data_IF_886245981828
#
_entry.id   IF_886245981828
#
_cell.length_a   1.000
_cell.length_b   1.000
_cell.length_c   1.000
_cell.angle_alpha   90.00
_cell.angle_beta   90.00
_cell.angle_gamma   90.00
#
_symmetry.space_group_name_H-M   'P 1'
#
loop_
_entity.id
_entity.type
_entity.pdbx_description
1 polymer ?
#
# COMPACT_ATOMS: atom_id res chain seq x y z
N UNK A 1 -25.23 0.52 -12.60
CA UNK A 1 -26.24 0.79 -11.51
C UNK A 1 -27.03 0.05 -11.24
N UNK A 2 -27.04 0.59 -9.65
CA UNK A 2 -28.12 -0.72 -8.97
C UNK A 2 -29.56 -0.19 -8.67
N UNK A 3 -30.47 -0.84 -8.56
CA UNK A 3 -32.02 -1.18 -8.02
C UNK A 3 -31.58 -0.55 -6.02
N UNK A 4 -32.83 -0.37 -5.58
CA UNK A 4 -32.96 -0.19 -4.02
C UNK A 4 -32.95 -1.70 -3.84
N UNK A 5 -33.68 -2.78 -4.41
CA UNK A 5 -34.42 -4.21 -4.11
C UNK A 5 -33.32 -4.87 -4.62
N UNK A 6 -32.59 -4.56 -5.59
CA UNK A 6 -30.77 -5.41 -5.38
C UNK A 6 -29.97 -5.42 -4.32
N UNK A 7 -29.93 -3.70 -4.01
CA UNK A 7 -28.95 -3.16 -2.47
C UNK A 7 -29.59 -4.13 -1.23
N UNK A 8 -31.30 -4.15 -1.04
CA UNK A 8 -31.69 -4.90 0.05
C UNK A 8 -31.26 -6.39 0.02
N UNK A 9 -31.63 -7.26 -0.79
CA UNK A 9 -31.61 -8.37 -1.61
C UNK A 9 -30.03 -9.12 -1.03
N UNK A 10 -28.74 -7.90 -1.91
CA UNK A 10 -27.53 -8.39 -1.93
C UNK A 10 -27.29 -8.27 -0.10
N UNK A 11 -27.65 -7.60 0.07
CA UNK A 11 -27.49 -7.30 2.42
C UNK A 11 -28.13 -8.07 2.89
N UNK A 12 -28.97 -9.44 2.79
CA UNK A 12 -30.14 -9.95 2.81
C UNK A 12 -30.76 -8.45 4.32
N UNK A 13 -31.30 -7.92 3.60
CA UNK A 13 -32.11 -6.72 4.52
C UNK A 13 -31.20 -6.01 5.19
N UNK A 14 -29.64 -6.11 5.16
CA UNK A 14 -28.51 -4.53 5.83
C UNK A 14 -27.81 -5.57 7.09
N UNK A 15 -28.29 -6.96 6.80
CA UNK A 15 -28.13 -7.98 8.05
C UNK A 15 -26.53 -8.15 9.21
N UNK A 16 -25.65 -8.04 7.93
CA UNK A 16 -24.09 -7.86 8.19
C UNK A 16 -23.40 -6.09 8.09
N UNK A 17 -23.25 -5.41 9.10
CA UNK A 17 -22.94 -4.37 9.50
C UNK A 17 -21.05 -4.51 9.57
N UNK A 18 -20.40 -4.02 8.53
CA UNK A 18 -18.74 -4.54 8.65
C UNK A 18 -18.11 -2.87 8.86
N UNK A 19 -18.82 -2.08 8.93
CA UNK A 19 -18.21 -0.58 9.43
C UNK A 19 -19.23 0.76 9.22
N UNK A 20 -18.80 1.43 10.38
CA UNK A 20 -19.58 2.71 10.47
C UNK A 20 -18.26 3.39 10.43
N UNK A 21 -18.30 4.71 9.64
CA UNK A 21 -17.69 5.83 9.75
C UNK A 21 -18.13 6.90 9.70
N UNK A 22 -17.71 8.44 9.47
CA UNK A 22 -18.30 9.74 9.17
C UNK A 22 -18.80 9.99 8.37
N UNK A 23 -18.91 9.08 7.07
CA UNK A 23 -19.73 9.33 6.02
C UNK A 23 -20.59 8.61 5.69
N UNK A 24 -20.79 7.56 6.69
CA UNK A 24 -22.02 6.32 6.38
C UNK A 24 -21.63 4.92 7.01
N UNK A 25 -22.41 4.07 6.80
CA UNK A 25 -22.67 2.56 7.18
C UNK A 25 -22.14 1.88 6.09
N UNK A 26 -20.90 0.52 6.32
CA UNK A 26 -20.69 -0.32 5.57
C UNK A 26 -21.50 -1.75 5.58
N UNK A 27 -22.11 -2.41 4.96
CA UNK A 27 -22.25 -3.91 4.84
C UNK A 27 -21.95 -4.59 4.13
N UNK A 28 -22.06 -5.74 4.28
CA UNK A 28 -21.32 -6.76 3.57
C UNK A 28 -22.56 -7.65 2.60
N UNK A 29 -22.05 -7.27 1.36
CA UNK A 29 -23.53 -7.79 0.39
C UNK A 29 -22.73 -8.99 -0.28
N UNK A 30 -23.51 -9.94 -0.88
CA UNK A 30 -23.25 -10.80 -2.38
C UNK A 30 -24.46 -10.13 -3.54
N UNK A 31 -23.64 -9.96 -4.53
CA UNK A 31 -24.06 -9.48 -5.54
C UNK A 31 -23.27 -10.10 -6.99
N UNK A 32 -24.41 -10.97 -7.85
CA UNK A 32 -23.68 -11.42 -8.80
C UNK A 32 -23.04 -12.73 -8.68
N UNK A 33 -22.36 -13.31 -7.20
CA UNK A 33 -21.89 -14.10 -7.47
C UNK A 33 -20.54 -13.60 -6.68
N UNK A 34 -20.24 -12.30 -6.98
CA UNK A 34 -19.10 -11.29 -5.78
C UNK A 34 -19.67 -11.07 -4.53
N UNK A 35 -18.84 -11.19 -3.40
CA UNK A 35 -18.68 -10.84 -1.81
C UNK A 35 -18.28 -8.75 -2.65
N UNK A 36 -19.17 -8.17 -2.00
CA UNK A 36 -19.19 -6.54 -2.45
C UNK A 36 -19.35 -6.26 -0.77
N UNK A 37 -18.86 -4.43 -1.02
CA UNK A 37 -19.14 -3.69 0.37
C UNK A 37 -20.24 -2.43 0.06
N UNK A 38 -21.18 -2.57 0.79
CA UNK A 38 -22.10 -1.36 0.21
C UNK A 38 -21.98 -0.40 1.51
N UNK A 39 -22.05 0.83 0.76
CA UNK A 39 -21.60 2.04 1.83
C UNK A 39 -23.18 2.53 1.84
N UNK A 40 -24.05 2.89 2.38
CA UNK A 40 -24.66 4.10 2.73
C UNK A 40 -24.62 5.06 3.47
N UNK A 41 -24.78 6.18 2.43
CA UNK A 41 -24.58 7.74 3.20
C UNK A 41 -25.50 8.27 4.02
N UNK A 42 -24.98 8.63 5.32
CA UNK A 42 -26.23 9.07 6.23
C UNK A 42 -26.89 10.42 5.46
N UNK A 43 -27.85 10.14 5.58
CA UNK A 43 -29.04 10.74 4.52
C UNK A 43 -29.09 12.55 4.79
N UNK A 44 -28.36 13.02 5.82
CA UNK A 44 -29.16 14.07 6.71
C UNK A 44 -29.02 15.79 6.34
N UNK A 45 -27.28 15.64 5.30
CA UNK A 45 -26.84 16.72 5.17
C UNK A 45 -26.47 16.80 3.65
N UNK A 46 -26.73 18.34 3.02
CA UNK A 46 -26.21 18.72 1.84
C UNK A 46 -24.75 18.23 1.56
N UNK A 47 -23.86 18.30 2.42
CA UNK A 47 -22.24 17.50 2.64
C UNK A 47 -22.12 16.46 2.10
N UNK A 48 -23.39 15.25 2.44
CA UNK A 48 -23.01 13.61 2.16
C UNK A 48 -23.70 13.85 0.82
N UNK A 49 -24.51 14.50 0.59
CA UNK A 49 -25.16 14.60 -1.59
C UNK A 49 -23.66 14.94 -2.02
N UNK A 50 -22.81 15.73 -1.78
CA UNK A 50 -21.29 16.60 -2.46
C UNK A 50 -20.26 15.54 -2.43
N UNK A 51 -19.89 14.63 -1.53
CA UNK A 51 -19.34 13.46 -1.67
C UNK A 51 -19.69 12.67 -2.26
N UNK A 52 -21.13 12.07 -1.98
CA UNK A 52 -21.76 11.26 -3.29
C UNK A 52 -21.19 11.20 -4.33
N UNK A 53 -21.36 12.58 -4.82
CA UNK A 53 -21.23 12.73 -6.67
C UNK A 53 -20.04 12.82 -7.20
N UNK A 54 -18.79 13.66 -5.75
CA UNK A 54 -17.57 13.72 -5.92
C UNK A 54 -16.73 11.93 -6.39
N UNK A 55 -17.35 11.52 -5.15
CA UNK A 55 -16.59 10.16 -5.32
C UNK A 55 -17.35 9.14 -6.61
N UNK A 56 -18.38 9.42 -7.04
CA UNK A 56 -18.83 8.68 -8.18
C UNK A 56 -18.49 9.57 -9.45
N UNK A 57 -17.98 10.97 -9.67
CA UNK A 57 -17.53 11.30 -10.83
C UNK A 57 -15.99 10.94 -11.13
N UNK A 58 -15.62 10.42 -9.85
CA UNK A 58 -13.49 10.76 -9.47
C UNK A 58 -13.78 9.36 -10.39
N UNK A 59 -14.30 8.02 -9.72
CA UNK A 59 -14.17 6.70 -9.41
C UNK A 59 -14.78 6.02 -10.73
N UNK A 60 -15.52 6.50 -11.36
CA UNK A 60 -16.40 6.22 -12.28
C UNK A 60 -15.37 6.01 -13.82
N UNK A 61 -14.20 6.99 -13.70
CA UNK A 61 -13.31 7.30 -14.39
C UNK A 61 -12.10 7.19 -14.63
N UNK A 62 -11.29 6.14 -13.36
CA UNK A 62 -10.12 5.83 -13.34
C UNK A 62 -10.06 4.70 -12.37
N UNK A 63 -8.71 3.86 -12.87
CA UNK A 63 -8.97 2.61 -12.62
C UNK A 63 -7.38 2.25 -12.63
N UNK A 64 -6.96 1.78 -10.97
CA UNK A 64 -5.66 1.29 -10.50
C UNK A 64 -5.41 0.16 -9.67
N UNK A 65 -4.74 -0.60 -9.88
CA UNK A 65 -4.69 -1.91 -8.72
C UNK A 65 -4.59 -1.51 -7.12
N UNK A 66 -4.24 -0.48 -6.74
CA UNK A 66 -4.16 -0.16 -5.08
C UNK A 66 -5.28 1.09 -5.48
N UNK A 67 -6.03 1.44 -6.03
CA UNK A 67 -7.17 2.32 -5.70
C UNK A 67 -8.36 1.09 -5.35
N UNK A 68 -9.59 1.25 -4.49
CA UNK A 68 -10.69 0.88 -4.12
C UNK A 68 -11.67 1.13 -5.48
N UNK A 69 -11.92 -0.28 -6.04
CA UNK A 69 -12.43 -0.30 -7.12
C UNK A 69 -14.22 -0.16 -7.23
N UNK A 70 -15.00 1.07 -7.37
CA UNK A 70 -16.42 1.28 -7.24
C UNK A 70 -16.93 0.52 -8.63
N UNK A 71 -17.78 -0.85 -8.32
CA UNK A 71 -18.53 -1.51 -9.26
C UNK A 71 -20.09 -0.68 -9.29
N UNK A 72 -20.59 -0.12 -8.27
CA UNK A 72 -21.67 0.78 -9.12
C UNK A 72 -22.11 1.55 -7.60
N UNK A 73 -23.30 1.95 -7.86
CA UNK A 73 -24.11 3.06 -7.17
C UNK A 73 -25.64 2.63 -7.31
N UNK A 74 -26.11 3.03 -6.34
CA UNK A 74 -27.79 3.27 -5.90
C UNK A 74 -27.99 4.41 -5.74
N UNK A 75 -28.29 5.87 -6.60
CA UNK A 75 -28.47 7.53 -6.22
C UNK A 75 -30.07 7.43 -5.49
N UNK A 76 -30.94 6.42 -5.63
CA UNK A 76 -31.88 7.18 -4.90
C UNK A 76 -31.97 6.46 -3.23
N UNK A 77 -30.78 6.07 -3.01
CA UNK A 77 -30.87 6.02 -1.10
C UNK A 77 -29.31 6.14 -1.11
N UNK A 78 -28.41 6.79 -1.73
CA UNK A 78 -27.07 7.33 -2.05
C UNK A 78 -26.54 6.15 -1.26
N UNK A 79 -26.05 4.92 -1.82
CA UNK A 79 -25.54 4.10 -2.16
C UNK A 79 -24.56 3.65 -2.83
N UNK A 80 -23.27 3.33 -1.87
CA UNK A 80 -22.08 3.31 -3.20
C UNK A 80 -21.66 1.68 -2.84
N UNK A 81 -21.16 1.05 -4.07
CA UNK A 81 -21.30 -0.42 -4.26
C UNK A 81 -19.78 -0.76 -4.67
N UNK A 82 -18.74 -1.66 -3.46
CA UNK A 82 -17.33 -1.46 -3.87
C UNK A 82 -17.17 -3.41 -4.22
N UNK A 83 -15.75 -3.30 -4.29
CA UNK A 83 -15.38 -4.70 -4.12
C UNK A 83 -14.63 -4.62 -2.70
N UNK A 84 -15.03 -5.95 -1.96
CA UNK A 84 -15.41 -6.35 -0.31
C UNK A 84 -13.33 -6.36 -0.38
N UNK A 85 -13.04 -6.51 0.80
CA UNK A 85 -11.80 -5.98 1.10
C UNK A 85 -11.40 -7.20 2.60
N UNK A 86 -11.28 -8.46 2.73
CA UNK A 86 -11.47 -9.28 3.54
C UNK A 86 -10.75 -9.00 4.71
N UNK A 87 -9.38 -8.14 4.62
CA UNK A 87 -8.65 -8.16 5.94
C UNK A 87 -9.41 -6.32 6.08
N UNK A 88 -10.01 -6.16 6.16
CA UNK A 88 -10.92 -4.73 6.55
C UNK A 88 -9.37 -3.10 6.48
N UNK A 89 -9.96 -2.65 7.41
CA UNK A 89 -8.61 -1.60 7.38
C UNK A 89 -6.81 -1.75 7.55
N UNK A 90 -6.33 -0.83 7.03
CA UNK A 90 -4.71 -1.18 7.64
C UNK A 90 -4.90 -0.58 8.84
N UNK A 91 -5.50 0.37 9.52
CA UNK A 91 -5.66 0.65 11.04
C UNK A 91 -5.99 -0.73 11.67
N UNK A 92 -7.13 -1.29 11.03
CA UNK A 92 -7.46 -1.84 12.47
C UNK A 92 -6.03 -2.96 12.39
N UNK A 93 -6.00 -3.62 10.79
CA UNK A 93 -4.30 -4.39 10.84
C UNK A 93 -3.33 -4.00 11.79
N UNK A 94 -3.01 -2.91 11.39
CA UNK A 94 -1.94 -2.37 12.11
C UNK A 94 -2.49 -2.64 13.85
N UNK A 95 -3.60 -2.33 14.95
CA UNK A 95 -3.96 -2.43 15.71
C UNK A 95 -4.27 -4.19 16.65
N UNK A 96 -3.84 -4.65 15.00
CA UNK A 96 -3.85 -6.42 15.53
C UNK A 96 -6.16 -6.65 15.93
N UNK A 97 -6.75 -6.15 15.60
CA UNK A 97 -7.88 -5.98 15.96
C UNK A 97 -8.64 -7.58 15.93
N UNK A 98 -9.38 -8.00 16.21
CA UNK A 98 -9.89 -8.94 16.06
C UNK A 98 -9.17 -10.18 16.12
N UNK A 99 -8.04 -10.14 16.67
CA UNK A 99 -6.90 -10.56 16.98
C UNK A 99 -5.82 -11.44 15.84
N UNK A 100 -6.42 -10.59 14.54
CA UNK A 100 -5.79 -11.04 13.52
C UNK A 100 -3.85 -10.80 13.50
N UNK A 101 -3.46 -11.44 13.02
CA UNK A 101 -1.62 -11.76 12.85
C UNK A 101 -1.34 -10.57 12.62
N UNK A 102 -0.12 -10.13 12.85
CA UNK A 102 0.41 -8.92 12.91
C UNK A 102 0.98 -8.93 10.72
N UNK A 103 1.03 -7.69 10.26
CA UNK A 103 1.55 -7.66 8.96
C UNK A 103 3.04 -7.33 9.31
N UNK A 104 3.57 -8.78 8.60
CA UNK A 104 5.50 -8.89 8.42
C UNK A 104 5.72 -7.42 7.75
N UNK A 105 7.22 -7.30 7.80
CA UNK A 105 7.45 -5.97 8.04
C UNK A 105 8.21 -5.76 6.34
N UNK A 106 8.12 -7.13 5.26
CA UNK A 106 7.72 -7.07 4.20
C UNK A 106 7.06 -6.43 3.32
N UNK A 107 5.60 -6.88 3.75
CA UNK A 107 4.17 -6.53 3.68
C UNK A 107 3.95 -5.29 3.87
N UNK A 108 5.09 -4.52 5.01
CA UNK A 108 4.84 -3.04 5.24
C UNK A 108 5.71 -2.34 4.43
N UNK A 109 6.50 -2.56 3.64
CA UNK A 109 7.28 -2.47 2.77
C UNK A 109 6.72 -2.17 1.50
N UNK A 110 5.99 -3.02 0.56
CA UNK A 110 5.21 -3.26 0.16
C UNK A 110 3.72 -1.97 -0.12
N UNK A 111 3.24 -2.61 0.86
CA UNK A 111 1.68 -1.25 1.34
C UNK A 111 2.59 0.26 0.77
N UNK A 112 3.22 0.41 1.57
CA UNK A 112 4.15 2.39 1.46
C UNK A 112 4.14 1.97 -0.02
N UNK A 113 4.51 1.12 -0.41
CA UNK A 113 4.95 1.70 -1.92
C UNK A 113 3.41 1.26 -2.94
N UNK A 114 3.00 0.89 -2.40
CA UNK A 114 1.06 0.73 -3.08
C UNK A 114 0.86 1.66 -3.07
N UNK A 115 0.28 2.36 -2.09
CA UNK A 115 -0.06 3.55 -1.68
C UNK A 115 0.59 4.86 -2.24
N UNK A 116 1.75 5.05 -2.48
CA UNK A 116 2.82 5.83 -3.47
C UNK A 116 2.36 5.95 -4.69
N UNK A 117 2.24 4.71 -5.13
CA UNK A 117 2.26 4.44 -6.54
C UNK A 117 0.44 4.67 -6.63
N UNK A 118 -0.33 4.17 -5.77
CA UNK A 118 -1.69 5.18 -6.16
C UNK A 118 -1.91 6.83 -6.10
N UNK A 119 -1.45 7.30 -4.71
CA UNK A 119 -0.78 8.94 -5.34
C UNK A 119 -0.81 9.36 -6.21
N UNK A 120 0.82 8.70 -6.89
CA UNK A 120 1.13 9.15 -8.01
C UNK A 120 0.44 9.18 -9.04
N UNK A 121 -0.24 8.14 -9.65
CA UNK A 121 -1.36 7.64 -10.84
C UNK A 121 -2.62 8.78 -10.08
N UNK A 122 -2.65 9.52 -9.20
CA UNK A 122 -3.89 10.18 -9.04
C UNK A 122 -3.52 11.99 -9.27
N UNK A 123 -2.11 11.95 -8.72
CA UNK A 123 -1.68 13.50 -8.98
C UNK A 123 -1.10 13.96 -10.82
N UNK A 124 -0.77 12.62 -11.56
CA UNK A 124 -1.05 12.69 -12.94
C UNK A 124 -1.92 12.41 -13.72
N UNK A 125 -3.54 12.19 -13.29
CA UNK A 125 -4.74 12.50 -13.68
C UNK A 125 -4.58 13.47 -14.46
N UNK A 126 -4.95 13.76 -15.79
CA UNK A 126 -5.13 14.56 -17.12
C UNK A 126 -6.88 14.56 -16.94
N UNK A 127 -7.49 15.82 -17.06
CA UNK A 127 -6.73 17.34 -17.72
C UNK A 127 -6.14 17.48 -16.32
N UNK A 128 -6.85 17.31 -14.77
CA UNK A 128 -6.15 17.85 -13.55
C UNK A 128 -6.07 16.55 -12.43
N UNK A 129 -5.07 17.05 -11.96
CA UNK A 129 -4.38 16.33 -10.78
C UNK A 129 -5.76 15.99 -9.67
N UNK A 130 -5.56 15.06 -9.27
CA UNK A 130 -6.72 14.55 -8.43
C UNK A 130 -6.05 14.44 -7.13
N UNK A 131 -6.21 15.57 -5.88
CA UNK A 131 -5.43 15.21 -4.81
C UNK A 131 -6.49 14.60 -3.91
N UNK A 132 -6.18 13.28 -2.99
CA UNK A 132 -7.12 12.77 -2.22
C UNK A 132 -7.63 13.01 -0.85
N UNK A 133 -6.98 14.52 -0.23
CA UNK A 133 -7.06 15.02 0.91
C UNK A 133 -7.54 14.30 2.03
N UNK A 134 -7.55 12.78 2.41
CA UNK A 134 -8.15 12.57 3.31
C UNK A 134 -7.31 10.98 3.56
N UNK A 135 -6.04 10.80 3.05
CA UNK A 135 -5.37 9.58 3.59
C UNK A 135 -4.62 9.28 4.85
N UNK A 136 -5.26 8.46 5.31
CA UNK A 136 -5.33 7.37 6.26
C UNK A 136 -5.04 6.22 7.07
N UNK A 137 -4.59 5.31 7.89
CA UNK A 137 -4.57 4.10 7.26
C UNK A 137 -6.25 3.34 7.52
N UNK A 138 -7.35 4.19 8.20
CA UNK A 138 -8.76 3.77 8.14
C UNK A 138 -9.01 3.64 6.39
N UNK A 139 -8.18 4.67 5.99
CA UNK A 139 -9.08 5.11 4.13
C UNK A 139 -8.07 3.73 3.37
N UNK A 140 -7.02 3.01 4.08
CA UNK A 140 -5.96 2.18 2.99
C UNK A 140 -6.74 0.69 3.43
N UNK A 141 -7.35 -0.22 2.51
CA UNK A 141 -8.15 -1.29 2.87
C UNK A 141 -7.56 -2.36 2.53
N UNK A 142 -7.10 -3.47 3.00
CA UNK A 142 -6.11 -4.98 2.73
C UNK A 142 -7.35 -5.67 2.34
N UNK A 143 -6.97 -6.63 0.85
CA UNK A 143 -7.12 -7.45 0.51
C UNK A 143 -6.88 -8.93 1.17
N UNK A 144 -7.96 -10.08 0.85
CA UNK A 144 -7.18 -11.50 1.66
C UNK A 144 -5.77 -11.36 1.11
N UNK A 145 -5.07 -11.35 0.33
CA UNK A 145 -3.39 -11.07 -0.14
C UNK A 145 -2.29 -10.45 0.81
N UNK A 146 -3.59 -9.44 1.39
CA UNK A 146 -2.27 -7.69 2.06
C UNK A 146 -2.24 -6.91 1.11
N UNK A 147 -2.61 -6.68 -0.31
CA UNK A 147 -2.69 -5.82 -1.46
C UNK A 147 -3.79 -5.26 -0.81
N UNK A 148 -2.90 -3.31 -1.05
CA UNK A 148 -3.71 -2.41 -0.21
C UNK A 148 -4.28 -1.40 -1.64
N UNK A 149 -5.29 -0.85 -0.89
CA UNK A 149 -6.42 0.13 -2.07
C UNK A 149 -6.77 0.95 -1.25
N UNK A 150 -6.23 2.34 -1.92
CA UNK A 150 -7.04 3.87 -1.06
C UNK A 150 -8.55 3.78 -1.43
N UNK A 151 -9.36 3.96 -0.42
CA UNK A 151 -10.63 4.34 -0.69
C UNK A 151 -10.95 5.88 -0.07
N UNK A 152 -12.32 5.91 -0.71
CA UNK A 152 -12.69 7.11 0.38
C UNK A 152 -12.61 8.47 -0.04
N UNK A 153 -12.22 8.62 -1.28
CA UNK A 153 -12.22 9.80 -2.10
C UNK A 153 -12.98 10.65 -2.34
N UNK A 154 -14.14 10.36 -1.23
CA UNK A 154 -15.01 11.90 -1.03
C UNK A 154 -14.81 12.83 -0.84
N UNK A 155 -13.88 13.52 -0.59
CA UNK A 155 -12.93 14.29 -0.06
C UNK A 155 -11.86 15.17 -1.70
N UNK A 156 -11.95 14.37 -2.49
CA UNK A 156 -10.49 14.43 -3.02
C UNK A 156 -11.34 15.85 -4.20
N UNK A 157 -10.33 16.45 -4.50
CA UNK A 157 -10.28 17.74 -5.49
C UNK A 157 -9.84 17.82 -6.64
N UNK A 158 -10.21 18.37 -7.89
CA UNK A 158 -9.20 18.39 -9.03
C UNK A 158 -8.76 20.02 -8.93
N UNK A 159 -7.42 19.65 -9.21
CA UNK A 159 -6.64 20.99 -9.44
C UNK A 159 -6.93 21.45 -10.47
N UNK A 160 -6.90 23.26 -10.75
CA UNK A 160 -6.50 23.75 -12.12
C UNK A 160 -6.10 23.01 -13.24
N UNK A 161 -5.64 23.25 -14.24
CA UNK A 161 -5.43 22.62 -15.30
C UNK A 161 -3.72 23.38 -15.31
N UNK A 162 -2.58 22.57 -15.36
CA UNK A 162 -1.45 23.31 -15.06
C UNK A 162 -1.41 24.14 -16.68
N UNK A 163 -1.64 24.27 -17.72
CA UNK A 163 -1.96 24.94 -18.77
C UNK A 163 -2.21 26.23 -18.53
N UNK A 164 -3.09 26.63 -17.47
CA UNK A 164 -3.42 27.92 -17.04
C UNK A 164 -2.95 28.98 -15.90
N UNK A 165 -1.37 28.47 -15.73
CA UNK A 165 -0.45 28.60 -14.63
C UNK A 165 1.26 28.38 -14.87
N UNK A 166 1.91 29.49 -14.61
CA UNK A 166 3.68 28.98 -14.95
C UNK A 166 4.28 28.46 -14.15
N UNK A 167 4.88 27.23 -14.15
CA UNK A 167 5.62 26.65 -13.79
C UNK A 167 6.09 26.46 -11.72
N UNK A 168 5.04 27.08 -11.41
CA UNK A 168 4.78 26.64 -9.78
C UNK A 168 4.37 26.55 -8.88
N UNK A 169 4.50 25.18 -8.04
CA UNK A 169 3.68 24.48 -7.30
C UNK A 169 1.81 25.02 -7.05
N UNK A 170 1.09 24.16 -7.80
CA UNK A 170 -0.23 25.00 -8.27
C UNK A 170 -1.02 24.43 -7.04
N UNK A 171 -1.29 25.36 -6.18
CA UNK A 171 -2.63 25.55 -4.97
C UNK A 171 -3.83 25.44 -4.99
N UNK A 172 -4.97 25.01 -4.58
CA UNK A 172 -6.16 25.14 -4.82
C UNK A 172 -6.89 25.96 -3.22
N UNK A 173 -7.40 27.08 -2.89
CA UNK A 173 -8.11 27.54 -1.93
C UNK A 173 -9.66 26.68 -1.68
N UNK A 174 -9.20 25.73 -0.73
CA UNK A 174 -10.87 25.22 -0.54
C UNK A 174 -11.21 25.27 1.19
N UNK A 175 -12.35 24.79 1.73
CA UNK A 175 -12.31 24.57 2.81
C UNK A 175 -11.60 23.92 3.60
N UNK A 176 -11.43 23.98 4.86
CA UNK A 176 -10.42 23.23 5.51
C UNK A 176 -11.42 21.64 5.93
N UNK A 177 -10.25 20.26 5.04
CA UNK A 177 -11.54 19.15 5.04
C UNK A 177 -10.24 18.10 5.72
N UNK A 178 -10.30 17.08 6.08
CA UNK A 178 -8.97 16.38 6.36
C UNK A 178 -9.05 15.71 7.87
N UNK A 179 -8.43 14.31 8.25
CA UNK A 179 -8.06 14.06 9.62
C UNK A 179 -7.08 14.66 10.08
N UNK A 180 -7.34 15.06 11.55
CA UNK A 180 -6.31 15.20 12.47
C UNK A 180 -5.41 14.38 12.73
N UNK A 181 -3.98 14.76 12.75
CA UNK A 181 -2.65 14.27 12.48
C UNK A 181 -2.37 13.86 10.95
N UNK A 182 -2.97 13.63 10.14
CA UNK A 182 -2.80 13.45 8.73
C UNK A 182 -2.96 14.65 7.83
N UNK A 183 -3.32 15.64 8.29
CA UNK A 183 -3.62 17.05 7.97
C UNK A 183 -2.33 18.14 7.60
N UNK A 184 -2.07 18.38 6.31
CA UNK A 184 -0.98 19.09 5.52
C UNK A 184 -1.06 20.33 6.76
N UNK A 185 0.13 20.68 7.44
CA UNK A 185 0.36 22.09 8.36
C UNK A 185 0.28 23.33 7.41
N UNK A 186 0.69 22.89 6.33
CA UNK A 186 0.80 24.15 5.71
C UNK A 186 -0.72 24.65 5.06
N UNK A 187 -1.66 23.59 4.52
CA UNK A 187 -2.98 23.47 4.38
C UNK A 187 -3.66 23.92 5.52
N UNK A 188 -3.43 23.41 6.37
CA UNK A 188 -4.34 23.50 7.64
C UNK A 188 -4.26 25.11 7.91
N UNK A 189 -3.03 26.11 7.55
CA UNK A 189 -2.35 27.36 8.01
C UNK A 189 -3.19 28.24 6.78
N UNK A 190 -3.04 27.71 5.57
CA UNK A 190 -3.34 29.18 4.60
C UNK A 190 -4.56 28.33 3.66
N UNK A 191 -5.08 27.42 4.30
CA UNK A 191 -6.44 26.64 3.31
C UNK A 191 -6.12 26.25 1.85
N UNK A 192 -4.80 26.40 1.49
CA UNK A 192 -4.21 26.59 0.22
C UNK A 192 -3.47 24.61 0.44
N UNK A 193 -4.69 23.94 -0.53
CA UNK A 193 -4.21 22.12 -0.88
C UNK A 193 -3.40 22.09 -1.87
N UNK A 194 -2.39 21.35 -1.64
CA UNK A 194 -1.87 20.41 -2.85
C UNK A 194 -1.23 19.03 -3.34
N UNK A 195 -0.75 18.49 -4.26
CA UNK A 195 -0.04 17.49 -4.25
C UNK A 195 0.46 17.03 -3.12
N UNK A 196 1.31 18.33 -2.61
CA UNK A 196 2.31 17.78 -1.52
C UNK A 196 1.65 17.52 0.08
N UNK A 197 0.50 17.65 0.41
CA UNK A 197 -0.47 17.36 1.07
C UNK A 197 -0.65 15.75 1.06
N UNK A 198 -1.09 15.29 0.09
CA UNK A 198 -1.23 13.82 0.38
C UNK A 198 -0.19 13.07 0.43
N UNK A 199 1.58 14.07 0.41
CA UNK A 199 2.88 13.26 0.38
C UNK A 199 2.76 13.44 2.11
N UNK A 200 2.59 14.35 2.98
CA UNK A 200 2.57 14.88 4.56
C UNK A 200 1.30 13.57 4.56
N UNK A 201 0.61 13.40 4.72
CA UNK A 201 -0.33 12.17 4.71
C UNK A 201 0.40 11.28 5.07
N UNK A 202 0.55 10.97 3.67
CA UNK A 202 1.95 9.33 3.32
C UNK A 202 3.22 9.30 4.37
N UNK A 203 3.45 10.17 4.31
CA UNK A 203 4.76 10.25 5.40
C UNK A 203 3.97 9.50 7.33
N UNK A 204 2.68 10.22 7.52
CA UNK A 204 2.34 9.80 9.11
C UNK A 204 2.00 8.06 8.42
N UNK A 205 1.61 7.84 7.59
CA UNK A 205 1.44 6.30 7.23
C UNK A 205 2.47 5.54 7.51
N UNK A 206 3.89 5.96 7.01
CA UNK A 206 5.01 5.15 6.57
C UNK A 206 5.20 5.36 7.94
N UNK A 207 5.20 6.00 9.18
CA UNK A 207 5.43 6.24 10.44
C UNK A 207 4.85 4.68 11.34
N UNK A 208 3.34 5.43 11.22
CA UNK A 208 2.47 3.93 11.30
C UNK A 208 2.97 2.72 11.25
N UNK A 209 3.31 2.30 9.74
CA UNK A 209 3.79 0.72 9.37
C UNK A 209 4.75 0.56 9.56
N UNK A 210 5.97 1.60 10.04
CA UNK A 210 7.22 0.98 11.05
C UNK A 210 6.53 0.50 12.37
N UNK A 211 5.98 1.32 13.19
CA UNK A 211 5.70 1.50 14.61
C UNK A 211 4.67 0.71 15.11
N UNK A 212 3.41 0.24 14.03
CA UNK A 212 2.23 0.46 14.50
C UNK A 212 1.37 0.81 15.94
N UNK A 213 2.48 2.30 16.21
CA UNK A 213 1.64 2.85 17.24
C UNK A 213 1.10 4.29 17.06
N UNK A 214 0.27 4.73 17.65
CA UNK A 214 -1.17 5.80 17.50
C UNK A 214 0.03 7.06 17.17
N UNK A 215 -0.63 7.44 15.99
CA UNK A 215 -0.17 9.02 15.51
C UNK A 215 0.26 9.86 16.17
N UNK A 216 0.12 9.91 17.66
CA UNK A 216 0.03 11.15 18.63
C UNK A 216 1.42 11.29 18.92
N UNK A 217 1.99 12.53 18.96
CA UNK A 217 3.48 12.29 19.08
C UNK A 217 4.71 12.06 18.13
N UNK A 218 4.13 10.98 17.46
CA UNK A 218 4.92 9.79 16.73
C UNK A 218 5.88 10.39 15.71
N UNK A 219 5.82 11.63 15.22
CA UNK A 219 7.03 11.76 14.45
C UNK A 219 8.15 12.25 14.93
N UNK A 220 7.75 12.57 16.49
CA UNK A 220 9.17 13.73 17.00
C UNK A 220 9.80 12.31 17.91
N UNK A 221 9.10 11.27 18.46
CA UNK A 221 9.14 10.20 18.72
C UNK A 221 10.13 9.42 17.88
N UNK A 222 9.95 9.24 16.54
CA UNK A 222 10.94 8.44 15.29
C UNK A 222 11.92 9.21 15.47
N UNK A 223 12.31 10.59 14.50
CA UNK A 223 12.80 11.53 14.94
C UNK A 223 14.10 11.24 15.69
N UNK A 224 14.05 11.22 17.03
CA UNK A 224 15.10 10.99 17.84
C UNK A 224 15.53 9.93 17.87
N UNK A 225 14.74 8.60 17.84
CA UNK A 225 15.31 7.66 17.27
C UNK A 225 16.05 7.10 16.19
N UNK A 226 15.53 8.20 14.92
CA UNK A 226 16.62 8.49 13.83
C UNK A 226 18.48 9.10 14.43
N UNK A 227 17.79 10.10 14.91
CA UNK A 227 18.93 11.11 15.52
C UNK A 227 19.95 10.32 16.39
N UNK A 228 19.27 9.69 17.38
CA UNK A 228 20.26 8.64 17.82
C UNK A 228 20.55 7.32 18.06
N UNK A 229 20.19 7.06 16.27
CA UNK A 229 21.10 5.62 15.96
C UNK A 229 19.90 4.47 16.47
N UNK A 230 18.90 4.82 17.59
CA UNK A 230 18.04 3.84 17.96
C UNK A 230 16.70 3.26 17.28
N UNK A 231 16.63 3.07 15.98
CA UNK A 231 15.75 3.16 15.56
C UNK A 231 14.79 1.94 15.55
N UNK A 232 15.83 0.87 16.25
CA UNK A 232 15.29 -0.25 16.53
C UNK A 232 14.12 -0.74 17.76
N UNK A 233 14.13 0.75 18.46
CA UNK A 233 13.56 0.47 19.62
C UNK A 233 11.78 1.36 19.35
N UNK A 234 11.66 1.96 18.45
CA UNK A 234 10.38 2.41 17.91
C UNK A 234 9.66 1.34 17.42
N UNK A 235 10.84 0.55 16.15
CA UNK A 235 10.14 -0.31 15.47
C UNK A 235 8.93 -1.45 16.17
N UNK A 236 7.98 -1.94 15.35
CA UNK A 236 6.88 -2.97 15.53
C UNK A 236 7.88 -4.65 15.55
N UNK A 237 8.02 -4.43 16.66
CA UNK A 237 8.46 -6.03 17.28
C UNK A 237 8.04 -7.23 16.53
N UNK A 238 6.51 -7.03 16.37
CA UNK A 238 5.63 -8.16 16.09
C UNK A 238 5.69 -8.10 14.74
N UNK A 239 6.01 -7.13 14.17
CA UNK A 239 6.40 -7.46 12.38
C UNK A 239 7.47 -8.40 12.27
N UNK A 240 8.20 -8.78 12.74
CA UNK A 240 9.23 -9.84 12.33
C UNK A 240 10.73 -9.30 12.47
N UNK A 241 11.86 -9.66 12.33
CA UNK A 241 12.97 -9.48 11.91
C UNK A 241 13.38 -8.13 11.31
N UNK A 242 13.31 -6.77 11.47
CA UNK A 242 13.26 -6.09 10.56
C UNK A 242 14.79 -5.58 9.76
N UNK A 243 14.82 -5.56 8.83
CA UNK A 243 16.07 -4.88 8.28
C UNK A 243 16.76 -3.84 8.54
N UNK A 244 17.02 -3.51 9.90
CA UNK A 244 17.51 -2.25 10.53
C UNK A 244 17.64 -0.92 9.50
N UNK A 245 18.84 -1.32 8.61
CA UNK A 245 19.18 -0.36 7.45
C UNK A 245 18.35 0.28 6.89
N UNK A 246 17.26 -0.65 6.21
CA UNK A 246 16.15 -0.23 5.48
C UNK A 246 15.15 -0.11 6.19
N UNK A 247 14.69 0.11 6.99
CA UNK A 247 13.75 0.75 8.69
C UNK A 247 14.33 1.90 8.93
N UNK A 248 15.37 2.31 9.09
CA UNK A 248 15.82 3.49 9.21
C UNK A 248 15.88 4.48 7.42
N UNK A 249 16.15 3.50 6.46
CA UNK A 249 15.85 4.57 5.32
C UNK A 249 14.48 4.98 4.82
N UNK A 250 13.17 3.93 5.66
CA UNK A 250 12.09 4.47 5.47
C UNK A 250 11.86 5.74 6.47
N UNK A 251 11.89 5.03 7.61
CA UNK A 251 12.07 6.35 8.69
C UNK A 251 12.25 7.55 8.50
N UNK A 252 13.53 7.56 7.68
CA UNK A 252 13.92 9.14 6.81
C UNK A 252 13.09 9.81 6.07
N UNK A 253 12.89 8.41 5.18
CA UNK A 253 11.71 9.49 4.06
C UNK A 253 9.88 9.75 4.89
N UNK A 254 9.70 8.99 5.70
CA UNK A 254 8.64 9.20 6.21
C UNK A 254 8.57 10.81 6.67
N UNK A 255 10.12 10.96 7.83
CA UNK A 255 9.92 12.18 8.24
C UNK A 255 10.43 13.61 7.29
N UNK A 256 10.98 13.24 6.17
CA UNK A 256 11.08 14.53 5.34
C UNK A 256 9.95 14.36 4.51
N UNK A 257 8.83 14.02 4.82
CA UNK A 257 7.71 13.92 4.14
C UNK A 257 6.58 14.97 5.09
N UNK A 258 7.11 14.93 6.29
CA UNK A 258 6.52 15.68 6.93
C UNK A 258 6.81 16.75 7.17
N UNK A 259 8.34 17.36 6.54
CA UNK A 259 8.22 18.79 6.66
C UNK A 259 7.24 20.15 6.47
N UNK A 260 7.48 20.67 7.39
CA UNK A 260 6.25 21.71 7.93
C UNK A 260 6.06 22.90 6.23
N UNK A 261 7.01 23.19 5.55
CA UNK A 261 6.69 23.79 4.60
C UNK A 261 6.73 22.66 3.29
N UNK A 262 5.50 22.75 2.51
CA UNK A 262 5.52 21.56 1.63
C UNK A 262 6.75 22.02 0.29
N UNK A 263 7.45 23.03 0.22
CA UNK A 263 8.34 23.15 -0.61
C UNK A 263 9.52 22.53 -0.15
N UNK A 264 9.88 21.76 1.28
CA UNK A 264 11.12 21.08 1.58
C UNK A 264 10.71 19.71 1.70
N UNK A 265 9.54 18.92 1.58
CA UNK A 265 8.97 17.86 1.23
C UNK A 265 9.37 17.44 -0.15
N UNK A 266 10.03 15.91 -0.35
CA UNK A 266 10.57 15.14 -1.32
C UNK A 266 9.35 15.22 -2.75
N UNK A 267 9.43 15.38 -3.65
CA UNK A 267 8.65 15.00 -4.79
C UNK A 267 8.29 13.44 -4.70
N UNK A 268 6.81 13.50 -4.65
CA UNK A 268 6.34 12.26 -4.69
C UNK A 268 7.05 11.33 -5.67
N UNK A 269 6.93 11.48 -6.91
CA UNK A 269 7.33 10.64 -8.37
C UNK A 269 8.54 9.84 -7.97
N UNK A 270 9.62 11.51 -8.33
CA UNK A 270 10.82 11.06 -8.38
C UNK A 270 11.51 10.58 -7.46
N UNK A 271 11.56 10.83 -6.07
CA UNK A 271 11.98 10.41 -4.81
C UNK A 271 11.46 9.29 -3.95
N UNK A 272 10.29 9.90 -3.48
CA UNK A 272 9.56 9.22 -2.54
C UNK A 272 9.06 7.56 -3.11
N UNK A 273 8.85 7.77 -4.18
CA UNK A 273 8.21 6.27 -5.31
C UNK A 273 9.76 5.35 -5.32
N UNK A 274 10.49 6.30 -5.64
CA UNK A 274 11.75 5.36 -6.46
C UNK A 274 12.51 4.86 -5.42
N UNK A 275 12.45 5.36 -3.90
CA UNK A 275 12.99 5.05 -2.92
C UNK A 275 11.95 3.82 -2.19
N UNK A 276 10.59 3.68 -1.80
CA UNK A 276 9.91 2.82 -1.09
C UNK A 276 9.98 1.83 -2.62
N UNK A 277 10.04 2.04 -4.07
CA UNK A 277 10.39 0.69 -5.19
C UNK A 277 11.78 -0.12 -4.54
N UNK A 278 12.56 0.62 -4.27
CA UNK A 278 14.23 0.25 -3.59
C UNK A 278 13.99 -1.06 -2.66
N UNK A 279 13.25 -0.16 -1.69
CA UNK A 279 12.37 -0.90 -0.50
C UNK A 279 11.77 -2.22 -1.22
N UNK A 280 10.59 -2.16 -1.70
CA UNK A 280 9.92 -2.99 -1.98
C UNK A 280 10.62 -4.22 -2.94
N UNK A 281 11.85 -4.33 -3.32
CA UNK A 281 12.30 -5.28 -3.99
C UNK A 281 13.23 -6.04 -3.20
N UNK A 282 13.52 -5.27 -2.10
CA UNK A 282 14.17 -5.86 -0.94
C UNK A 282 13.48 -6.65 0.16
N UNK A 283 11.76 -6.92 0.42
CA UNK A 283 11.39 -7.05 0.61
C UNK A 283 10.64 -8.56 -0.11
N UNK A 284 10.97 -7.78 -1.70
CA UNK A 284 10.28 -9.46 -2.14
C UNK A 284 11.41 -10.49 -2.56
N UNK A 285 12.70 -10.11 -2.30
CA UNK A 285 13.46 -11.05 -1.89
C UNK A 285 13.52 -11.87 -1.10
N UNK A 286 12.90 -11.32 0.35
CA UNK A 286 12.99 -11.75 1.28
C UNK A 286 11.41 -12.57 1.24
N UNK A 287 10.47 -12.19 1.15
CA UNK A 287 9.06 -12.70 0.61
C UNK A 287 9.07 -13.85 -0.75
N UNK A 288 10.35 -14.54 -1.09
CA UNK A 288 10.33 -15.91 -1.76
C UNK A 288 9.46 -16.65 -0.97
N UNK A 289 8.03 -17.08 -1.15
CA UNK A 289 7.57 -17.74 -0.08
C UNK A 289 7.94 -19.25 0.24
N UNK A 290 7.94 -18.97 1.76
CA UNK A 290 8.08 -20.40 2.51
C UNK A 290 6.44 -20.72 2.36
N UNK A 291 6.44 -21.74 1.30
CA UNK A 291 5.50 -22.40 1.32
C UNK A 291 5.21 -23.56 1.56
N UNK A 292 4.99 -24.33 3.11
CA UNK A 292 4.99 -25.61 3.42
C UNK A 292 4.23 -26.39 2.58
N UNK A 293 5.19 -27.20 2.00
CA UNK A 293 5.23 -28.72 0.77
C UNK A 293 5.43 -28.51 -0.51
N UNK A 294 6.73 -26.76 -0.32
CA UNK A 294 7.14 -26.33 -1.62
C UNK A 294 8.40 -27.53 -2.16
N UNK A 295 8.22 -27.62 -3.54
CA UNK A 295 9.29 -28.89 -4.24
C UNK A 295 10.86 -28.61 -3.82
N UNK A 296 11.19 -29.47 -3.59
CA UNK A 296 13.00 -28.96 -3.31
C UNK A 296 13.76 -28.06 -4.04
N UNK A 297 13.59 -28.25 -5.35
CA UNK A 297 14.26 -27.74 -6.51
C UNK A 297 13.36 -25.98 -6.72
N UNK A 298 12.29 -25.73 -6.34
CA UNK A 298 11.60 -24.24 -6.12
C UNK A 298 12.94 -23.85 -4.66
N UNK A 299 13.61 -24.17 -4.18
CA UNK A 299 14.02 -23.62 -2.98
C UNK A 299 15.42 -23.04 -3.20
N UNK A 300 15.19 -21.61 -3.37
CA UNK A 300 16.78 -21.53 -3.24
C UNK A 300 18.23 -21.88 -2.17
N UNK A 301 18.90 -22.62 -2.81
CA UNK A 301 19.85 -23.36 -1.61
C UNK A 301 20.51 -22.25 -0.06
N UNK A 302 20.35 -21.13 -0.79
CA UNK A 302 21.08 -19.78 0.44
C UNK A 302 19.97 -19.23 1.11
N UNK A 303 18.54 -18.88 0.22
CA UNK A 303 17.86 -18.15 1.33
C UNK A 303 16.97 -19.76 1.85
N UNK A 304 16.71 -20.70 1.28
CA UNK A 304 15.54 -22.12 2.14
C UNK A 304 14.28 -21.66 1.22
N UNK A 305 13.99 -20.75 0.78
CA UNK A 305 12.70 -20.52 0.56
C UNK A 305 12.41 -20.58 -0.96
N UNK A 306 11.00 -20.57 -1.77
CA UNK A 306 10.72 -20.95 -2.91
C UNK A 306 11.65 -19.53 -3.80
N UNK A 307 12.57 -19.66 -5.13
CA UNK A 307 12.96 -18.61 -5.53
C UNK A 307 11.91 -17.77 -6.27
N UNK A 308 11.85 -16.30 -6.66
CA UNK A 308 11.08 -15.40 -6.96
C UNK A 308 11.67 -15.69 -8.66
N UNK A 309 12.93 -14.86 -8.39
CA UNK A 309 14.04 -15.19 -9.56
C UNK A 309 15.25 -15.81 -10.21
N UNK A 310 14.89 -16.56 -10.17
CA UNK A 310 15.76 -18.15 -10.54
C UNK A 310 17.33 -17.77 -11.16
N UNK A 311 18.00 -17.89 -10.94
CA UNK A 311 19.29 -17.49 -11.83
C UNK A 311 20.47 -18.96 -11.56
N UNK A 312 21.07 -19.41 -12.54
CA UNK A 312 22.11 -20.49 -12.74
C UNK A 312 22.91 -19.87 -12.78
N UNK A 313 24.23 -20.05 -11.58
CA UNK A 313 25.77 -20.14 -11.70
C UNK A 313 26.78 -20.90 -12.22
N UNK A 314 27.66 -20.40 -12.08
CA UNK A 314 28.51 -21.46 -12.88
C UNK A 314 29.12 -22.78 -12.13
N UNK A 315 28.66 -22.89 -11.25
CA UNK A 315 28.82 -24.25 -10.25
C UNK A 315 27.46 -25.29 -11.06
N UNK A 316 26.57 -24.81 -11.96
CA UNK A 316 25.59 -25.58 -12.28
C UNK A 316 24.49 -25.15 -11.66
N UNK A 317 23.66 -25.02 -10.32
CA UNK A 317 23.00 -24.74 -8.89
C UNK A 317 22.29 -23.33 -9.32
N UNK A 318 21.16 -23.67 -9.82
CA UNK A 318 20.05 -22.39 -9.76
C UNK A 318 20.17 -22.00 -8.00
N UNK A 319 20.26 -20.25 -8.29
CA UNK A 319 19.81 -19.56 -6.78
C UNK A 319 18.75 -18.28 -7.05
N UNK A 320 18.19 -17.70 -6.18
CA UNK A 320 17.65 -16.49 -5.96
C UNK A 320 18.58 -15.59 -6.49
N UNK A 321 18.47 -14.50 -7.44
CA UNK A 321 19.55 -13.60 -8.02
C UNK A 321 20.22 -13.09 -7.26
N UNK A 322 19.19 -12.48 -6.12
CA UNK A 322 19.65 -11.33 -5.31
C UNK A 322 20.66 -11.37 -4.52
N UNK A 323 20.29 -13.03 -4.23
CA UNK A 323 20.70 -13.78 -2.67
C UNK A 323 22.51 -13.94 -3.22
N UNK A 324 22.41 -15.11 -4.67
CA UNK A 324 23.26 -15.10 -4.99
C UNK A 324 24.45 -13.53 -5.63
N UNK A 325 24.01 -12.44 -5.99
CA UNK A 325 24.76 -11.58 -6.63
C UNK A 325 25.39 -10.99 -4.62
N UNK A 326 24.34 -11.07 -3.99
CA UNK A 326 24.96 -10.61 -2.52
C UNK A 326 25.90 -11.19 -2.04
N UNK A 327 25.98 -12.70 -2.22
CA UNK A 327 27.02 -13.89 -2.03
C UNK A 327 28.04 -13.30 -2.72
N UNK A 328 28.04 -12.91 -3.75
CA UNK A 328 29.29 -13.11 -4.33
C UNK A 328 30.03 -11.94 -4.19
N UNK A 329 29.36 -10.64 -3.52
CA UNK A 329 30.15 -9.84 -2.96
C UNK A 329 31.60 -9.85 -2.01
N UNK A 330 31.11 -10.75 -1.50
CA UNK A 330 32.44 -11.01 -0.15
C UNK A 330 32.79 -12.74 -0.63
N UNK A 331 32.36 -13.27 -1.48
CA UNK A 331 33.16 -14.33 -1.86
C UNK A 331 32.75 -15.17 -3.50
N UNK A 332 34.36 -16.22 -3.56
CA UNK A 332 34.16 -16.44 -4.63
C UNK A 332 33.93 -17.71 -4.87
N UNK A 333 33.06 -18.41 -3.99
CA UNK A 333 33.07 -19.91 -4.20
C UNK A 333 31.46 -20.54 -4.02
N UNK A 334 31.12 -21.48 -4.59
CA UNK A 334 30.02 -22.02 -4.99
C UNK A 334 29.11 -22.05 -3.08
N UNK A 335 28.30 -21.34 -3.07
CA UNK A 335 27.62 -21.65 -1.64
C UNK A 335 26.66 -23.32 -1.61
N UNK A 336 26.76 -23.79 -2.34
CA UNK A 336 26.86 -25.59 -2.29
C UNK A 336 28.06 -26.28 -2.21
N UNK A 337 28.81 -26.31 -3.39
CA UNK A 337 30.11 -27.04 -3.15
C UNK A 337 31.29 -26.61 -2.67
N UNK A 338 31.32 -25.55 -1.96
CA UNK A 338 32.28 -24.60 -1.66
C UNK A 338 33.41 -24.78 -2.47
N UNK A 339 33.38 -25.34 -3.18
CA UNK A 339 34.36 -25.19 -4.08
C UNK A 339 34.44 -23.67 -5.37
N UNK A 340 35.47 -23.11 -5.78
CA UNK A 340 35.66 -21.86 -6.21
C UNK A 340 35.27 -21.36 -7.32
N UNK A 341 34.36 -20.46 -7.90
CA UNK A 341 33.19 -20.61 -8.87
C UNK A 341 34.00 -20.19 -10.65
N UNK A 342 34.08 -20.22 -11.80
CA UNK A 342 34.55 -20.37 -13.14
C UNK A 342 34.53 -19.29 -13.17
N UNK A 343 33.49 -18.29 -12.93
CA UNK A 343 33.20 -16.87 -12.78
C UNK A 343 31.64 -16.57 -12.24
N UNK A 344 31.83 -15.05 -11.87
CA UNK A 344 30.73 -14.68 -11.66
C UNK A 344 29.13 -14.17 -12.64
N UNK A 345 29.74 -14.85 -13.81
CA UNK A 345 28.27 -14.90 -14.15
C UNK A 345 26.90 -15.07 -13.84
N UNK A 346 25.66 -14.58 -13.93
CA UNK A 346 24.53 -15.09 -13.57
C UNK A 346 23.11 -15.20 -14.83
N UNK A 347 23.13 -16.53 -14.82
CA UNK A 347 22.08 -17.06 -16.46
C UNK A 347 20.76 -16.74 -15.82
N UNK A 348 19.34 -16.05 -16.24
CA UNK A 348 18.25 -16.43 -15.68
C UNK A 348 17.75 -17.83 -15.87
N UNK A 349 16.96 -18.20 -15.18
CA UNK A 349 16.48 -19.99 -15.46
C UNK A 349 15.20 -19.47 -15.22
N UNK A 350 14.94 -19.32 -16.90
CA UNK A 350 13.27 -18.75 -17.23
C UNK A 350 12.33 -20.14 -17.09
N UNK A 351 12.87 -21.05 -16.98
CA UNK A 351 11.96 -22.56 -17.76
C UNK A 351 11.30 -22.83 -16.28
N UNK A 352 12.50 -22.72 -14.90
CA UNK A 352 12.36 -22.75 -13.75
C UNK A 352 11.08 -21.63 -13.25
N UNK A 353 11.58 -20.59 -13.49
CA UNK A 353 10.80 -19.44 -12.90
C UNK A 353 9.20 -19.41 -13.64
N UNK A 354 9.38 -19.98 -15.10
CA UNK A 354 7.77 -19.84 -15.27
C UNK A 354 7.24 -20.82 -14.64
N UNK A 355 7.78 -22.40 -14.23
CA UNK A 355 7.46 -23.66 -13.66
C UNK A 355 6.96 -22.97 -12.11
N UNK A 356 7.96 -22.20 -11.09
CA UNK A 356 7.30 -21.99 -9.99
C UNK A 356 5.90 -20.90 -9.95
N UNK A 357 5.90 -20.17 -11.30
CA UNK A 357 4.75 -18.97 -11.15
C UNK A 357 3.37 -20.06 -11.79
N UNK A 358 3.89 -20.86 -12.06
CA UNK A 358 2.69 -21.86 -12.24
C UNK A 358 2.06 -22.57 -10.97
N UNK A 359 3.03 -23.24 -10.45
CA UNK A 359 2.67 -23.82 -9.42
C UNK A 359 2.37 -23.03 -7.86
N UNK A 360 2.72 -21.46 -8.03
CA UNK A 360 1.97 -20.59 -7.10
C UNK A 360 0.66 -20.51 -7.64
N UNK A 361 0.27 -20.09 -8.52
CA UNK A 361 -0.97 -20.36 -9.44
C UNK A 361 -2.11 -21.28 -8.82
N UNK A 362 -1.36 -22.30 -8.90
CA UNK A 362 -2.03 -23.87 -8.82
C UNK A 362 -2.35 -23.91 -7.20
N UNK A 363 -2.09 -23.03 -6.04
CA UNK A 363 -2.38 -22.99 -4.61
C UNK A 363 -1.19 -23.87 -3.74
N UNK A 364 0.10 -23.15 -4.27
CA UNK A 364 1.09 -24.26 -3.74
C UNK A 364 0.94 -25.59 -3.23
N UNK A 365 -0.06 -26.71 -4.19
CA UNK A 365 -0.13 -27.94 -3.35
C UNK A 365 1.10 -28.71 -3.62
N UNK A 366 1.42 -29.59 -2.60
CA UNK A 366 2.37 -30.97 -3.24
C UNK A 366 2.16 -31.45 -4.27
N UNK A 367 3.10 -31.66 -5.08
CA UNK A 367 3.42 -32.21 -5.95
C UNK A 367 3.65 -34.26 -5.52
N UNK A 368 2.26 -34.51 -6.01
CA UNK A 368 2.74 -36.16 -5.38
C UNK A 368 3.60 -36.59 -6.16
N UNK A 369 4.72 -37.08 -5.36
CA UNK A 369 6.01 -38.10 -5.95
C UNK A 369 4.99 -39.22 -6.64
#
# INVERSE_FOLDING_TARGET
>A
MFTWEEIDNATASFSLKIGTGSNGTVYKGHLNHLDVAIKVLHSDDKSSTKHFNQELEVLSKIRHPHLLMLLGACPDRGCLVYEYMENGSLADRLQRRKGTPPIPWFDRFRIAWEIGSALVFLHSTKPSPIIHRDLKPENVLLDRNLVSKIGDVGLSTLMPPKETLSNRTVYKKTGLAGTLFYLDPEYQRTGQVSVKSDTYALGMVILELLTARCPIGLPEVVERAVEDGQISDVLDESAGDWPVREAHDLAQLGLNCLEMRSKDRPDLNSVVLEELGRLKRIAASVSGVALPGSPSHFKCPILKTVMYDPCIASDGYTYERSAMEMWLCDKDVSPVTKARLRDKTLLPNLSLKSAIMRWVAEGGRPVKE
#
